data_IF_298784078437
#
_entry.id   IF_298784078437
#
_cell.length_a   1.000
_cell.length_b   1.000
_cell.length_c   1.000
_cell.angle_alpha   90.00
_cell.angle_beta   90.00
_cell.angle_gamma   90.00
#
_symmetry.space_group_name_H-M   'P 1'
#
loop_
_entity.id
_entity.type
_entity.pdbx_description
1 polymer ?
#
# COMPACT_ATOMS: atom_id res chain seq x y z
N UNK A 1 1.09 -9.27 -16.16
CA UNK A 1 1.33 -8.22 -15.01
C UNK A 1 2.18 -8.79 -14.03
N UNK A 2 3.12 -9.35 -14.62
CA UNK A 2 4.03 -10.00 -13.00
C UNK A 2 5.77 -8.90 -13.69
N UNK A 3 5.50 -8.72 -14.71
CA UNK A 3 6.88 -8.16 -15.55
C UNK A 3 6.54 -6.36 -15.69
N UNK A 4 4.97 -6.30 -15.64
CA UNK A 4 5.32 -4.99 -15.54
C UNK A 4 5.66 -3.96 -14.12
N UNK A 5 5.12 -5.21 -12.90
CA UNK A 5 5.18 -4.25 -11.49
C UNK A 5 6.57 -4.27 -11.40
N UNK A 6 8.04 -4.45 -11.93
CA UNK A 6 9.67 -4.22 -12.00
C UNK A 6 9.62 -3.14 -12.08
N UNK A 7 9.08 -3.20 -13.92
CA UNK A 7 9.76 -1.56 -14.73
C UNK A 7 8.95 -0.46 -14.66
N UNK A 8 7.68 -0.25 -14.36
CA UNK A 8 6.84 0.39 -14.09
C UNK A 8 7.13 1.54 -12.97
N UNK A 9 7.25 2.82 -13.03
CA UNK A 9 7.68 3.87 -12.72
C UNK A 9 6.83 3.86 -11.38
N UNK A 10 5.68 3.97 -11.19
CA UNK A 10 4.99 3.73 -10.27
C UNK A 10 5.20 2.63 -9.28
N UNK A 11 5.15 1.59 -9.38
CA UNK A 11 5.67 0.31 -8.44
C UNK A 11 6.82 0.21 -7.79
N UNK A 12 7.87 0.76 -8.72
CA UNK A 12 9.48 1.26 -7.94
C UNK A 12 9.16 2.46 -7.07
N UNK A 13 8.10 3.69 -7.15
CA UNK A 13 8.24 4.78 -6.39
C UNK A 13 7.60 4.36 -5.33
N UNK A 14 6.46 3.66 -5.56
CA UNK A 14 5.75 3.22 -4.67
C UNK A 14 6.39 2.38 -3.25
N UNK A 15 7.45 1.23 -3.83
CA UNK A 15 8.21 0.63 -2.98
C UNK A 15 9.22 1.18 -2.44
N UNK A 16 10.03 2.54 -3.18
CA UNK A 16 11.15 3.34 -2.83
C UNK A 16 10.81 4.04 -1.21
N UNK A 17 9.07 4.58 -1.62
CA UNK A 17 8.26 5.11 -0.58
C UNK A 17 8.17 4.86 0.64
N UNK A 18 7.53 3.20 0.51
CA UNK A 18 6.70 2.28 1.58
C UNK A 18 8.18 2.45 2.50
N UNK A 19 9.42 2.07 1.57
CA UNK A 19 10.67 1.27 2.35
C UNK A 19 11.24 2.39 3.48
N UNK A 20 11.02 3.68 2.86
CA UNK A 20 12.12 4.85 3.04
C UNK A 20 11.17 5.24 4.35
N UNK A 21 9.41 5.08 4.92
CA UNK A 21 8.52 5.17 5.56
C UNK A 21 8.69 4.21 6.76
N UNK A 22 9.04 3.01 6.53
CA UNK A 22 8.14 1.56 7.66
C UNK A 22 9.79 1.43 7.64
N UNK A 23 11.08 1.27 6.74
CA UNK A 23 12.03 0.64 6.84
C UNK A 23 12.88 1.25 8.57
N UNK A 24 12.86 2.22 8.70
CA UNK A 24 13.22 2.54 9.80
C UNK A 24 12.47 2.67 11.05
N UNK A 25 11.63 2.52 11.20
CA UNK A 25 10.72 1.60 12.36
C UNK A 25 10.09 -0.29 12.71
N UNK A 26 11.19 -0.81 11.81
CA UNK A 26 10.96 -1.99 11.92
C UNK A 26 12.05 -2.66 12.60
N UNK A 27 11.54 -4.10 13.50
CA UNK A 27 12.40 -4.39 14.48
C UNK A 27 13.70 -5.06 13.67
N UNK A 28 14.65 -4.50 14.38
CA UNK A 28 15.99 -4.86 14.41
C UNK A 28 16.38 -6.62 15.19
N UNK A 29 15.33 -7.25 14.65
CA UNK A 29 15.43 -8.84 15.09
C UNK A 29 15.03 -10.15 14.28
N UNK A 30 16.66 -10.69 14.67
CA UNK A 30 16.52 -11.96 13.60
C UNK A 30 15.25 -12.39 14.04
N UNK A 31 14.82 -13.61 12.53
CA UNK A 31 12.98 -14.20 12.60
C UNK A 31 12.21 -13.29 12.48
N UNK A 32 12.54 -11.65 12.95
CA UNK A 32 10.74 -11.15 12.74
C UNK A 32 10.29 -11.23 11.34
N UNK A 33 8.78 -11.84 11.55
CA UNK A 33 8.41 -12.36 10.79
C UNK A 33 6.91 -11.08 10.31
N UNK A 34 6.77 -11.06 9.24
CA UNK A 34 6.74 -9.57 8.12
C UNK A 34 5.21 -10.59 7.69
N UNK A 35 4.21 -9.52 7.44
CA UNK A 35 3.13 -10.05 6.68
C UNK A 35 2.95 -8.89 5.72
N UNK A 36 3.05 -8.85 4.30
CA UNK A 36 2.57 -8.30 2.90
C UNK A 36 1.60 -8.45 2.58
N UNK A 37 0.18 -7.62 3.58
CA UNK A 37 -1.32 -8.14 3.06
C UNK A 37 -2.19 -7.75 2.05
N UNK A 38 -2.63 -8.73 1.23
CA UNK A 38 -3.04 -8.78 0.39
C UNK A 38 -2.10 -7.90 -0.92
N UNK A 39 -0.90 -8.54 -1.06
CA UNK A 39 0.18 -8.36 -1.58
C UNK A 39 -0.09 -8.30 -3.16
N UNK A 40 -0.62 -9.16 -3.58
CA UNK A 40 -0.73 -9.89 -4.85
C UNK A 40 0.51 -10.34 -5.56
N UNK A 41 0.94 -9.91 -6.49
CA UNK A 41 2.48 -10.35 -7.00
C UNK A 41 3.70 -9.89 -6.38
N UNK A 42 3.50 -9.23 -5.20
CA UNK A 42 4.39 -8.97 -4.41
C UNK A 42 5.82 -7.48 -4.76
N UNK A 43 4.82 -7.39 -5.20
CA UNK A 43 5.53 -5.97 -6.29
C UNK A 43 5.95 -4.62 -5.79
N UNK A 44 5.18 -4.80 -4.18
CA UNK A 44 5.28 -3.24 -3.40
C UNK A 44 5.63 -3.67 -2.04
N UNK A 45 6.02 -5.01 -1.69
CA UNK A 45 6.19 -5.56 -0.36
C UNK A 45 7.38 -6.37 -0.25
N UNK A 46 7.96 -6.92 -1.41
CA UNK A 46 8.95 -7.94 -1.57
C UNK A 46 9.67 -7.03 -0.92
N UNK A 47 10.34 -6.00 -0.78
CA UNK A 47 11.52 -5.69 0.11
C UNK A 47 11.49 -6.07 1.59
N UNK A 48 10.30 -6.39 1.97
CA UNK A 48 10.49 -6.85 3.56
C UNK A 48 11.03 -8.12 3.64
N UNK A 49 10.95 -9.19 2.60
CA UNK A 49 12.16 -10.33 2.52
C UNK A 49 13.68 -9.93 2.76
N UNK A 50 14.08 -8.90 2.39
CA UNK A 50 15.09 -8.60 3.22
C UNK A 50 15.76 -8.52 4.58
N UNK A 51 14.58 -8.35 5.36
CA UNK A 51 14.24 -7.95 6.71
C UNK A 51 14.35 -8.98 7.60
N UNK A 52 13.11 -10.28 7.22
CA UNK A 52 12.91 -11.79 7.91
C UNK A 52 12.07 -12.24 7.03
N UNK A 53 11.83 -13.50 7.83
CA UNK A 53 10.57 -14.49 7.00
C UNK A 53 9.06 -13.32 6.57
N UNK A 54 8.82 -13.34 5.50
CA UNK A 54 7.55 -12.41 4.87
C UNK A 54 6.73 -13.61 4.66
N UNK A 55 5.50 -13.72 5.35
CA UNK A 55 4.42 -13.87 4.90
C UNK A 55 3.76 -13.30 3.66
N UNK A 56 3.22 -13.57 2.30
CA UNK A 56 2.63 -12.61 1.65
C UNK A 56 0.98 -13.11 1.70
N UNK A 57 0.00 -12.42 1.69
CA UNK A 57 -1.24 -13.09 2.05
C UNK A 57 -2.10 -12.83 0.78
N UNK A 58 -2.47 -13.47 0.25
CA UNK A 58 -3.79 -12.83 -0.92
C UNK A 58 -4.74 -13.57 -1.06
N UNK A 59 -6.08 -12.86 -1.49
CA UNK A 59 -6.87 -14.35 -2.06
C UNK A 59 -6.87 -14.87 -3.56
N UNK A 60 -5.81 -14.40 -4.05
CA UNK A 60 -5.47 -14.56 -5.90
C UNK A 60 -4.49 -15.58 -5.80
N UNK A 61 -4.69 -16.99 -6.28
CA UNK A 61 -3.26 -17.93 -6.38
C UNK A 61 -2.59 -17.77 -7.26
N UNK A 62 -2.81 -17.24 -8.33
CA UNK A 62 -2.22 -16.84 -9.59
C UNK A 62 -1.11 -15.64 -9.20
N UNK A 63 -1.17 -14.63 -8.39
CA UNK A 63 -0.86 -13.42 -7.92
C UNK A 63 0.44 -13.87 -6.83
N UNK A 64 -0.43 -14.73 -5.75
CA UNK A 64 0.28 -15.61 -4.96
C UNK A 64 1.77 -16.47 -5.73
N UNK A 65 1.29 -17.40 -7.18
CA UNK A 65 2.60 -17.70 -7.28
C UNK A 65 3.43 -17.51 -7.94
N UNK A 66 3.41 -15.98 -8.83
CA UNK A 66 3.95 -14.91 -9.14
C UNK A 66 4.80 -14.30 -8.15
N UNK A 67 4.36 -13.67 -7.11
CA UNK A 67 4.79 -13.34 -5.84
C UNK A 67 6.30 -14.56 -5.38
N UNK A 68 6.01 -15.71 -5.05
CA UNK A 68 7.15 -16.40 -4.36
C UNK A 68 8.00 -17.08 -5.96
N UNK A 69 8.15 -16.88 -7.09
CA UNK A 69 8.52 -17.08 -8.05
C UNK A 69 9.54 -15.45 -8.10
N UNK A 70 9.61 -14.51 -8.07
CA UNK A 70 9.80 -13.16 -8.03
C UNK A 70 10.58 -12.76 -7.14
N UNK A 71 10.11 -13.10 -6.36
CA UNK A 71 10.01 -12.99 -4.07
C UNK A 71 10.70 -14.52 -3.56
N UNK A 72 11.41 -15.17 -3.89
CA UNK A 72 11.89 -16.25 -3.12
C UNK A 72 11.64 -16.31 -1.90
N UNK A 73 11.96 -15.66 -1.14
CA UNK A 73 11.75 -15.07 0.27
C UNK A 73 10.39 -15.25 0.73
N UNK A 74 9.45 -14.94 -0.22
CA UNK A 74 7.90 -15.40 0.44
C UNK A 74 7.31 -16.89 0.72
N UNK A 75 7.02 -16.36 2.14
CA UNK A 75 5.57 -17.51 2.36
C UNK A 75 4.66 -17.43 2.05
N UNK A 76 3.28 -17.81 0.81
CA UNK A 76 2.10 -17.84 0.47
C UNK A 76 1.40 -18.05 1.39
N UNK A 77 0.06 -17.58 1.44
CA UNK A 77 -1.00 -17.96 2.12
C UNK A 77 -2.17 -16.99 1.44
N UNK A 78 -3.20 -18.30 1.20
CA UNK A 78 -4.20 -18.02 0.51
C UNK A 78 -5.04 -17.70 1.44
N UNK A 79 -5.73 -16.00 1.41
CA UNK A 79 -6.34 -16.03 2.75
C UNK A 79 -7.23 -14.09 2.04
N UNK A 80 -8.40 -14.47 2.94
CA UNK A 80 -9.18 -13.06 3.00
C UNK A 80 -8.92 -12.06 4.06
N UNK A 81 -8.82 -11.09 3.40
CA UNK A 81 -8.40 -9.84 4.86
C UNK A 81 -9.76 -9.41 5.73
N UNK A 82 -11.00 -9.97 5.12
CA UNK A 82 -11.78 -9.61 6.31
C UNK A 82 -11.85 -10.88 7.14
N UNK A 83 -10.98 -11.85 7.12
CA UNK A 83 -11.36 -13.63 7.49
C UNK A 83 -9.87 -13.92 8.15
N UNK A 84 -8.73 -13.11 8.38
CA UNK A 84 -7.45 -13.29 8.95
C UNK A 84 -7.38 -14.90 10.11
N UNK A 85 -6.77 -16.13 8.97
CA UNK A 85 -6.36 -16.72 10.27
C UNK A 85 -4.82 -17.41 10.89
N UNK A 86 -4.46 -15.57 11.21
CA UNK A 86 -3.28 -15.25 12.03
C UNK A 86 -3.60 -15.25 13.51
N UNK A 87 -2.76 -15.71 14.24
CA UNK A 87 -2.65 -15.57 15.78
C UNK A 87 -2.29 -14.18 16.39
N UNK A 88 -2.81 -13.97 17.36
CA UNK A 88 -2.29 -12.63 18.11
C UNK A 88 -1.16 -12.31 18.30
N UNK A 89 -0.57 -11.58 17.65
CA UNK A 89 1.04 -10.94 18.26
C UNK A 89 1.79 -11.83 17.34
N UNK A 90 1.41 -11.84 16.12
CA UNK A 90 2.40 -12.65 15.41
C UNK A 90 2.98 -12.40 14.46
N UNK A 91 3.18 -11.23 14.01
CA UNK A 91 4.03 -10.03 13.12
C UNK A 91 4.40 -9.22 13.58
N UNK A 92 6.24 -9.14 13.19
CA UNK A 92 6.44 -7.92 13.65
C UNK A 92 6.59 -6.34 12.92
N UNK A 93 5.51 -7.10 11.63
CA UNK A 93 5.26 -5.47 10.56
C UNK A 93 4.38 -6.25 10.37
N UNK A 94 3.45 -5.31 9.57
CA UNK A 94 2.06 -5.26 8.56
C UNK A 94 2.26 -4.66 7.32
N UNK A 95 2.09 -4.86 6.17
CA UNK A 95 2.10 -3.62 4.71
C UNK A 95 0.70 -4.34 4.11
N UNK A 96 -0.18 -2.72 4.21
CA UNK A 96 -1.22 -3.08 3.38
C UNK A 96 -1.28 -2.37 2.18
N UNK A 97 -1.15 -2.33 1.19
CA UNK A 97 -1.19 -1.45 -0.42
C UNK A 97 -2.15 -1.81 -1.10
N UNK A 98 -3.00 -0.51 -1.33
CA UNK A 98 -4.07 -0.68 -2.02
C UNK A 98 -5.39 -1.94 -2.03
N UNK A 99 -5.34 -2.38 -0.88
CA UNK A 99 -6.26 -3.36 -0.57
C UNK A 99 -8.16 -3.32 -0.19
N UNK A 100 -7.46 -1.97 0.83
CA UNK A 100 -8.37 -1.47 1.91
C UNK A 100 -9.62 -1.25 1.05
N UNK A 101 -9.57 -0.43 -0.18
CA UNK A 101 -9.72 0.31 -0.79
C UNK A 101 -11.37 -0.59 -1.74
N UNK A 102 -10.80 -1.27 -2.27
CA UNK A 102 -11.58 -2.81 -2.79
C UNK A 102 -13.34 -2.71 -2.63
N UNK A 103 -14.10 -3.48 -3.37
CA UNK A 103 -15.57 -3.33 -3.08
C UNK A 103 -15.46 -4.57 -2.30
N UNK A 104 -14.53 -5.72 -2.60
CA UNK A 104 -14.99 -6.77 -1.54
C UNK A 104 -14.61 -6.23 0.08
N UNK A 105 -13.99 -5.69 -0.05
CA UNK A 105 -13.75 -5.17 1.91
C UNK A 105 -14.80 -4.60 1.99
N UNK A 106 -15.69 -4.38 2.54
CA UNK A 106 -17.06 -3.89 2.77
C UNK A 106 -16.73 -3.29 4.53
N UNK A 107 -16.00 -3.39 5.44
CA UNK A 107 -15.53 -3.03 6.50
C UNK A 107 -13.66 -3.06 6.88
N UNK A 108 -13.35 -1.84 6.31
CA UNK A 108 -11.62 -1.30 6.49
C UNK A 108 -11.56 -1.26 8.07
N UNK A 109 -12.43 -0.66 8.44
CA UNK A 109 -11.80 -0.72 9.62
C UNK A 109 -11.92 -1.99 10.73
N UNK A 110 -12.69 -2.74 10.23
CA UNK A 110 -12.61 -3.78 10.68
C UNK A 110 -10.77 -4.66 10.06
N UNK A 111 -10.57 -4.66 9.27
CA UNK A 111 -9.55 -4.78 8.57
C UNK A 111 -7.98 -4.63 9.71
N UNK A 112 -8.11 -3.54 9.91
CA UNK A 112 -7.26 -2.47 10.54
C UNK A 112 -7.34 -2.66 11.96
N UNK A 113 -8.39 -2.83 12.65
CA UNK A 113 -7.90 -3.87 13.57
C UNK A 113 -8.00 -4.71 14.15
N UNK A 114 -8.03 -6.08 12.22
CA UNK A 114 -7.35 -7.64 12.55
C UNK A 114 -5.69 -7.38 12.45
N UNK A 115 -5.64 -6.13 11.35
CA UNK A 115 -3.92 -6.08 11.40
C UNK A 115 -3.51 -5.25 12.65
N UNK A 116 -4.04 -4.71 13.61
CA UNK A 116 -3.60 -4.98 15.34
C UNK A 116 -3.70 -5.94 15.84
N UNK A 117 -4.68 -6.35 15.70
CA UNK A 117 -4.38 -7.67 16.61
C UNK A 117 -3.48 -8.78 16.20
N UNK A 118 -3.30 -8.60 15.09
CA UNK A 118 -2.24 -10.12 14.94
C UNK A 118 -0.86 -9.58 14.63
N UNK A 119 -0.59 -8.07 14.47
CA UNK A 119 0.91 -7.27 14.78
C UNK A 119 1.33 -7.42 16.37
N UNK A 120 2.38 -7.95 16.62
CA UNK A 120 3.25 -7.85 18.24
C UNK A 120 3.36 -6.37 18.84
N UNK A 121 3.44 -6.22 20.10
CA UNK A 121 3.46 -5.38 20.84
C UNK A 121 4.57 -5.01 20.29
N UNK A 122 4.45 -2.88 19.78
CA UNK A 122 5.75 -2.79 19.05
C UNK A 122 5.54 -2.60 17.53
N UNK A 123 5.43 -3.36 17.36
CA UNK A 123 5.24 -3.71 15.73
C UNK A 123 4.26 -2.31 14.43
N UNK A 124 5.04 -2.12 13.81
CA UNK A 124 4.42 -1.57 12.89
C UNK A 124 3.35 -1.96 11.81
N UNK A 125 2.40 -0.77 11.78
CA UNK A 125 1.44 -1.56 10.78
C UNK A 125 1.51 -0.57 9.32
N UNK A 126 1.70 -0.53 8.31
CA UNK A 126 1.84 0.61 7.20
C UNK A 126 0.50 0.60 6.34
N UNK A 127 -0.32 1.38 6.05
CA UNK A 127 -0.95 1.52 4.80
C UNK A 127 -1.11 2.18 4.53
N UNK A 128 -1.26 2.10 3.00
CA UNK A 128 -1.36 2.60 1.94
C UNK A 128 -2.64 2.73 0.83
N UNK A 129 -3.44 3.63 0.60
CA UNK A 129 -4.62 3.53 -0.54
C UNK A 129 -5.05 4.60 -1.05
N UNK A 130 -5.68 4.41 -2.15
CA UNK A 130 -5.87 5.56 -2.85
C UNK A 130 -6.32 6.50 -2.31
N UNK A 131 -5.97 7.24 -2.56
CA UNK A 131 -6.27 9.21 -1.99
C UNK A 131 -6.99 9.93 -3.16
N UNK A 132 -7.31 10.87 -2.46
CA UNK A 132 -8.57 11.86 -2.81
C UNK A 132 -9.75 11.57 -3.13
N UNK A 133 -10.68 11.69 -2.22
CA UNK A 133 -12.24 11.17 -2.85
C UNK A 133 -12.79 11.50 -4.19
N UNK A 134 -12.31 12.88 -4.35
CA UNK A 134 -12.76 13.60 -5.67
C UNK A 134 -11.98 13.48 -6.63
N UNK A 135 -10.97 11.94 -6.57
CA UNK A 135 -10.30 12.23 -8.11
C UNK A 135 -11.10 10.73 -8.41
N UNK A 136 -11.98 10.49 -7.90
CA UNK A 136 -12.74 9.00 -9.37
C UNK A 136 -12.40 9.04 -11.06
N UNK A 137 -11.77 8.18 -11.08
CA UNK A 137 -11.78 7.99 -12.41
C UNK A 137 -11.99 6.36 -13.19
N UNK A 138 -12.07 6.24 -14.50
CA UNK A 138 -12.73 5.26 -14.83
C UNK A 138 -11.61 3.87 -14.58
N UNK A 139 -10.21 4.04 -14.64
CA UNK A 139 -9.25 3.37 -13.89
C UNK A 139 -9.69 2.70 -12.30
N UNK A 140 -10.52 3.70 -11.48
CA UNK A 140 -11.35 3.32 -10.41
C UNK A 140 -12.18 2.07 -10.36
N UNK A 141 -12.89 2.28 -11.23
CA UNK A 141 -14.14 1.11 -12.08
C UNK A 141 -13.58 -0.12 -12.55
N UNK A 142 -12.37 -0.30 -13.12
CA UNK A 142 -11.55 -1.08 -13.93
C UNK A 142 -10.98 -2.11 -12.55
N UNK A 143 -10.46 -0.98 -11.57
CA UNK A 143 -9.73 -2.03 -10.56
C UNK A 143 -10.37 -2.36 -9.80
N UNK A 144 -11.82 -2.22 -9.65
CA UNK A 144 -12.85 -2.47 -8.51
C UNK A 144 -12.72 -2.22 -7.45
N UNK A 145 -12.37 -0.75 -7.38
CA UNK A 145 -11.74 0.40 -6.42
C UNK A 145 -13.38 0.40 -5.69
N UNK A 146 -13.87 0.60 -4.85
CA UNK A 146 -15.11 0.97 -4.07
C UNK A 146 -15.27 2.31 -3.24
N UNK A 147 -13.74 2.42 -3.21
CA UNK A 147 -13.83 4.09 -2.22
C UNK A 147 -11.95 4.52 -2.33
N UNK A 148 -12.03 5.67 -1.79
CA UNK A 148 -11.13 6.89 -1.77
C UNK A 148 -10.57 7.10 -0.53
N UNK A 149 -9.68 7.01 0.03
CA UNK A 149 -9.67 7.47 1.30
C UNK A 149 -8.69 9.30 1.44
N UNK A 150 -9.10 9.66 2.58
CA UNK A 150 -8.04 10.87 2.94
C UNK A 150 -7.63 10.56 3.84
N UNK A 151 -6.58 11.17 4.35
CA UNK A 151 -5.44 10.88 4.95
C UNK A 151 -5.51 11.29 6.26
N UNK A 152 -6.33 11.88 6.79
CA UNK A 152 -7.56 11.81 7.85
C UNK A 152 -8.23 10.60 8.36
N UNK A 153 -9.41 10.25 7.28
CA UNK A 153 -10.11 8.95 7.79
C UNK A 153 -9.20 7.63 7.82
N UNK A 154 -8.04 7.56 7.29
CA UNK A 154 -7.10 6.49 7.20
C UNK A 154 -6.23 6.40 8.46
N UNK A 155 -5.94 7.90 8.95
CA UNK A 155 -5.14 8.11 10.29
C UNK A 155 -6.14 7.60 11.39
N UNK A 156 -7.61 8.14 11.40
CA UNK A 156 -8.73 7.92 12.41
C UNK A 156 -9.05 6.08 12.19
N UNK A 157 -8.96 5.84 11.21
CA UNK A 157 -9.04 4.06 10.84
C UNK A 157 -7.78 3.33 12.09
N UNK A 158 -6.55 3.70 11.92
CA UNK A 158 -5.37 3.63 12.66
C UNK A 158 -5.38 3.50 14.11
N UNK A 159 -5.95 4.63 14.66
CA UNK A 159 -5.85 5.11 15.73
C UNK A 159 -7.37 4.27 16.56
N UNK A 160 -8.75 4.19 15.33
CA UNK A 160 -9.90 3.37 16.26
C UNK A 160 -9.52 2.09 16.28
N UNK A 161 -8.31 1.78 15.58
CA UNK A 161 -7.75 0.03 15.81
C UNK A 161 -6.90 0.06 16.96
N UNK A 162 -6.54 1.49 17.98
CA UNK A 162 -5.32 1.20 19.00
C UNK A 162 -4.38 1.24 18.44
N UNK A 163 -4.22 1.92 16.93
CA UNK A 163 -2.23 2.02 17.33
C UNK A 163 -2.16 3.54 16.86
N UNK A 164 -0.86 3.77 17.24
CA UNK A 164 -0.30 4.88 17.36
C UNK A 164 0.33 5.30 15.77
N UNK A 165 -0.37 6.88 15.64
CA UNK A 165 0.03 7.15 14.10
C UNK A 165 1.61 7.66 14.53
N UNK A 166 2.97 6.84 13.58
CA UNK A 166 3.77 7.91 13.29
C UNK A 166 4.36 8.67 11.98
N UNK A 167 3.29 8.50 11.30
CA UNK A 167 3.50 9.22 9.80
C UNK A 167 2.03 9.02 9.17
N UNK A 168 1.83 10.29 8.79
CA UNK A 168 0.41 10.03 8.08
C UNK A 168 0.68 11.41 7.12
N UNK A 169 0.27 11.00 5.63
CA UNK A 169 1.16 11.93 4.77
C UNK A 169 0.06 11.39 3.64
N UNK A 170 0.05 12.28 2.43
CA UNK A 170 -0.10 12.21 1.14
C UNK A 170 0.59 11.78 -0.09
N UNK A 171 0.61 11.10 -0.84
CA UNK A 171 1.83 11.18 -1.98
C UNK A 171 0.86 11.06 -2.87
N UNK A 172 2.34 11.48 -3.97
CA UNK A 172 2.32 11.68 -5.42
C UNK A 172 1.02 12.91 -5.86
N UNK A 173 1.33 14.16 -4.55
CA UNK A 173 0.74 15.52 -4.56
C UNK A 173 0.75 15.94 -6.16
N UNK A 174 1.68 16.09 -6.82
CA UNK A 174 2.04 16.50 -7.98
C UNK A 174 1.27 16.17 -9.22
N UNK A 175 0.60 15.03 -9.10
CA UNK A 175 -0.16 14.10 -10.05
C UNK A 175 -1.69 14.59 -9.24
N UNK A 176 -1.84 15.36 -8.45
CA UNK A 176 -3.92 15.99 -8.16
C UNK A 176 -4.33 16.61 -9.30
N UNK A 177 -3.24 17.49 -9.97
CA UNK A 177 -4.03 18.51 -11.00
C UNK A 177 -4.32 17.90 -12.02
N UNK A 178 -3.54 17.18 -12.71
CA UNK A 178 -3.60 16.35 -13.67
C UNK A 178 -4.87 15.40 -13.70
N UNK A 179 -4.40 14.84 -12.59
CA UNK A 179 -5.65 13.50 -12.18
C UNK A 179 -6.97 14.10 -12.39
N UNK A 180 -7.45 15.34 -11.43
CA UNK A 180 -8.89 16.32 -11.51
C UNK A 180 -9.08 16.46 -12.88
N UNK A 181 -8.40 16.96 -13.79
CA UNK A 181 -8.69 17.58 -14.92
C UNK A 181 -8.59 16.09 -15.84
N UNK A 182 -8.37 15.40 -15.93
CA UNK A 182 -8.58 13.94 -16.54
C UNK A 182 -9.44 13.11 -16.01
N UNK A 183 -10.36 13.09 -14.96
CA UNK A 183 -11.35 12.85 -14.35
C UNK A 183 -12.68 13.67 -14.70
N UNK A 184 -11.87 14.90 -15.18
CA UNK A 184 -13.90 15.75 -15.83
C UNK A 184 -14.06 15.48 -17.12
N UNK A 185 -12.41 14.93 -17.66
CA UNK A 185 -12.40 14.61 -19.32
C UNK A 185 -13.06 13.48 -19.86
N UNK A 186 -12.65 12.41 -18.42
CA UNK A 186 -13.19 10.65 -18.98
C UNK A 186 -14.75 10.49 -18.52
N UNK A 187 -15.20 11.16 -18.14
CA UNK A 187 -16.50 11.27 -17.74
C UNK A 187 -17.30 10.29 -18.66
N UNK A 188 -17.75 9.12 -18.76
CA UNK A 188 -18.18 8.03 -19.01
C UNK A 188 -17.61 7.20 -20.57
N UNK A 189 -15.65 7.17 -20.31
CA UNK A 189 -14.90 6.17 -21.00
C UNK A 189 -14.06 5.39 -19.74
N UNK A 190 -14.72 3.92 -20.28
CA UNK A 190 -13.99 3.11 -19.17
C UNK A 190 -12.32 2.76 -20.09
N UNK A 191 -11.27 3.46 -19.56
CA UNK A 191 -10.26 3.18 -19.95
C UNK A 191 -9.45 3.21 -18.73
N UNK A 192 -8.03 1.93 -18.94
CA UNK A 192 -7.29 1.58 -17.64
C UNK A 192 -5.98 2.17 -18.43
N UNK A 193 -5.11 2.87 -17.17
CA UNK A 193 -4.02 3.64 -17.36
C UNK A 193 -3.06 2.35 -17.32
N UNK A 194 -3.49 1.34 -17.00
CA UNK A 194 -1.86 0.53 -17.62
C UNK A 194 -2.00 0.07 -18.59
N UNK A 195 -0.60 0.38 -18.86
CA UNK A 195 0.41 0.40 -20.01
C UNK A 195 0.33 1.57 -21.26
N UNK A 196 -0.30 2.73 -20.49
CA UNK A 196 0.12 3.73 -20.94
C UNK A 196 1.36 4.55 -20.69
N UNK A 197 2.75 4.28 -19.90
CA UNK A 197 3.56 5.01 -20.07
C UNK A 197 4.81 4.33 -19.91
N UNK A 198 5.38 4.00 -20.91
CA UNK A 198 6.33 3.49 -21.16
C UNK A 198 7.25 4.83 -22.38
N UNK A 199 6.06 5.58 -22.44
CA UNK A 199 6.98 6.50 -23.85
C UNK A 199 7.33 8.22 -22.56
N UNK A 200 8.88 8.31 -22.75
CA UNK A 200 9.33 9.52 -22.20
C UNK A 200 9.21 10.00 -21.06
N UNK A 201 7.87 10.16 -20.38
CA UNK A 201 7.42 10.75 -19.13
C UNK A 201 7.55 9.85 -17.90
N UNK A 202 7.39 8.54 -18.13
CA UNK A 202 7.94 7.55 -16.97
C UNK A 202 9.65 8.46 -16.27
N UNK A 203 10.02 9.03 -16.60
CA UNK A 203 11.60 9.21 -16.35
C UNK A 203 11.18 10.75 -15.14
N UNK A 204 10.69 11.51 -16.37
CA UNK A 204 10.21 13.12 -15.47
C UNK A 204 9.04 12.33 -14.27
N UNK A 205 8.04 11.54 -14.28
CA UNK A 205 6.96 11.33 -12.91
C UNK A 205 8.32 10.57 -12.09
N UNK A 206 9.01 9.50 -12.12
CA UNK A 206 10.13 9.21 -11.21
C UNK A 206 10.69 10.02 -10.84
N UNK A 207 11.30 11.29 -11.18
CA UNK A 207 12.47 12.46 -10.76
C UNK A 207 11.10 13.51 -9.58
N UNK A 208 9.94 13.60 -9.71
CA UNK A 208 8.93 14.43 -9.55
C UNK A 208 8.80 13.44 -7.76
N UNK A 209 8.22 12.32 -8.75
CA UNK A 209 8.67 11.41 -7.41
C UNK A 209 9.70 11.09 -6.17
N UNK A 210 10.31 11.31 -6.70
CA UNK A 210 12.01 11.08 -6.01
C UNK A 210 12.20 12.22 -5.22
N UNK A 211 11.94 13.83 -5.88
CA UNK A 211 11.97 14.57 -5.04
C UNK A 211 10.97 15.11 -3.79
N UNK A 212 9.58 14.61 -4.27
CA UNK A 212 8.78 14.55 -3.21
C UNK A 212 8.80 13.72 -2.38
N UNK A 213 9.16 12.35 -2.56
CA UNK A 213 10.26 11.31 -1.52
C UNK A 213 10.95 12.05 -0.65
N UNK A 214 12.06 12.79 -1.01
CA UNK A 214 13.09 13.49 -0.17
C UNK A 214 11.87 14.55 0.89
N UNK A 215 11.08 15.13 0.05
CA UNK A 215 10.42 16.50 1.28
C UNK A 215 9.83 15.10 2.08
N UNK A 216 8.48 14.24 1.63
CA UNK A 216 8.73 13.47 2.72
C UNK A 216 8.86 12.82 3.71
N UNK A 217 10.56 12.72 4.03
CA UNK A 217 10.93 12.20 4.88
C UNK A 217 11.00 13.07 5.88
N UNK A 218 10.86 14.38 6.03
CA UNK A 218 10.60 15.67 6.72
C UNK A 218 9.30 16.21 7.24
N UNK A 219 8.46 16.49 6.05
CA UNK A 219 7.69 17.09 6.13
C UNK A 219 6.31 16.16 5.92
N UNK A 220 5.27 16.15 5.80
CA UNK A 220 3.41 15.63 5.60
C UNK A 220 3.30 16.33 4.65
N UNK A 221 2.13 15.56 3.34
CA UNK A 221 1.50 16.34 2.37
C UNK A 221 -0.25 15.69 2.76
N UNK A 222 -0.75 17.03 3.32
CA UNK A 222 -2.63 16.74 3.55
C UNK A 222 -3.47 16.15 2.59
N UNK A 223 -2.83 15.95 1.64
CA UNK A 223 -3.28 15.45 0.32
C UNK A 223 -2.48 14.53 -0.96
N UNK A 224 -2.96 13.49 -1.82
CA UNK A 224 -2.14 13.17 -2.61
C UNK A 224 -3.38 12.40 -3.48
N UNK A 225 -2.46 11.44 -4.53
CA UNK A 225 -3.26 10.26 -5.50
C UNK A 225 -3.35 9.21 -4.53
N UNK A 226 -2.09 9.33 -3.53
CA UNK A 226 -2.27 8.33 -1.99
C UNK A 226 -2.31 8.94 -0.92
N UNK A 227 -3.17 8.06 -0.21
CA UNK A 227 -2.86 8.29 1.24
C UNK A 227 -2.05 7.07 1.64
N UNK A 228 -1.36 7.47 3.15
CA UNK A 228 -0.08 6.68 3.67
C UNK A 228 -0.31 6.79 5.14
N UNK A 229 -0.52 5.72 6.07
CA UNK A 229 -0.38 5.81 7.27
C UNK A 229 0.59 4.68 7.89
N UNK A 230 1.77 5.31 8.59
CA UNK A 230 2.62 4.30 9.28
C UNK A 230 2.24 4.22 10.87
N UNK A 231 1.48 3.28 11.09
CA UNK A 231 1.77 3.59 12.77
C UNK A 231 2.46 2.07 13.32
N UNK A 232 2.07 2.48 14.96
CA UNK A 232 2.95 1.27 15.91
C UNK A 232 1.88 0.62 16.86
N UNK A 233 1.84 -0.47 16.88
CA UNK A 233 1.08 -0.77 18.06
C UNK A 233 1.67 -0.89 18.97
N UNK A 234 1.09 -0.30 20.04
CA UNK A 234 1.25 0.05 21.83
C UNK A 234 2.39 -1.07 22.46
N UNK A 235 2.86 -0.87 23.00
CA UNK A 235 3.95 -2.11 23.92
C UNK A 235 2.62 -2.43 25.11
#
# INVERSE_FOLDING_TARGET
MAAAGETHWWYRSTRELLRQLVEPHLAARPNALHLDAAGGTGATGGWLTEHGPTVIADFDQFSLQAAVHDFPGYLAVRGDLNHLSFADESFASVLCVTALCHRMNPDPAAIVREFARIAEPGAVVALMEPGGKRLWRSHDDVTHTGRRFSVGELTAMAQGAGLEVIKATGAYSFLVPPAWLMGIIERGKAKSDVGRNESGLGGVLGALASLERRFLRRFSMPFGLSAIVVARRPL
#
